data_IF_012206036556
#
_entry.id   IF_012206036556
#
_cell.length_a   1.000
_cell.length_b   1.000
_cell.length_c   1.000
_cell.angle_alpha   90.00
_cell.angle_beta   90.00
_cell.angle_gamma   90.00
#
_symmetry.space_group_name_H-M   'P 1'
#
loop_
_entity.id
_entity.type
_entity.pdbx_description
1 polymer ?
#
# COMPACT_ATOMS: atom_id res chain seq x y z
N UNK A 1 23.14 20.49 -55.11
CA UNK A 1 23.25 21.31 -53.80
C UNK A 1 22.04 20.62 -53.51
N UNK A 2 22.87 19.58 -52.11
CA UNK A 2 21.67 18.89 -51.08
C UNK A 2 21.74 19.46 -49.71
N UNK A 3 20.92 20.54 -49.56
CA UNK A 3 21.00 21.07 -48.07
C UNK A 3 20.77 19.80 -47.28
N UNK A 4 21.48 19.87 -46.04
CA UNK A 4 21.51 18.43 -45.42
C UNK A 4 20.37 19.10 -43.91
N UNK A 5 19.42 18.47 -44.17
CA UNK A 5 18.03 18.92 -42.62
C UNK A 5 19.06 18.20 -41.26
N UNK A 6 19.31 19.35 -40.94
CA UNK A 6 19.62 19.11 -38.85
C UNK A 6 18.54 18.74 -38.46
N UNK A 7 18.44 17.26 -38.10
CA UNK A 7 17.23 17.13 -37.35
C UNK A 7 17.66 17.04 -35.80
N UNK A 8 16.72 18.41 -35.28
CA UNK A 8 16.66 18.55 -33.99
C UNK A 8 16.81 17.24 -33.15
N UNK A 9 17.82 17.09 -32.32
CA UNK A 9 17.72 16.17 -31.09
C UNK A 9 16.29 16.49 -30.24
N UNK A 10 15.27 15.44 -31.05
CA UNK A 10 14.38 15.93 -29.79
C UNK A 10 14.16 14.21 -29.48
N UNK A 11 15.26 13.40 -29.34
CA UNK A 11 15.24 12.13 -29.07
C UNK A 11 15.86 11.21 -27.63
N UNK A 12 16.84 12.33 -27.58
CA UNK A 12 17.77 11.61 -26.30
C UNK A 12 17.15 11.46 -24.68
N UNK A 13 16.62 12.78 -24.44
CA UNK A 13 16.20 12.69 -23.27
C UNK A 13 14.64 11.72 -22.88
N UNK A 14 13.76 11.26 -24.18
CA UNK A 14 13.11 10.16 -24.06
C UNK A 14 13.45 8.78 -24.42
N UNK A 15 14.56 8.83 -24.96
CA UNK A 15 15.31 7.72 -24.99
C UNK A 15 16.16 6.57 -23.75
N UNK A 16 16.93 7.74 -23.18
CA UNK A 16 17.17 7.57 -21.78
C UNK A 16 15.67 6.84 -20.53
N UNK A 17 14.67 8.18 -20.87
CA UNK A 17 13.68 7.80 -19.63
C UNK A 17 13.29 6.15 -20.65
N UNK A 18 12.69 5.75 -21.71
CA UNK A 18 12.34 4.88 -21.56
C UNK A 18 13.80 3.62 -21.50
N UNK A 19 14.39 3.89 -21.63
CA UNK A 19 15.81 2.44 -21.27
C UNK A 19 15.45 2.29 -19.67
N UNK A 20 15.23 3.81 -18.30
CA UNK A 20 15.03 3.65 -17.40
C UNK A 20 13.91 2.58 -16.76
N UNK A 21 13.12 2.94 -17.62
CA UNK A 21 11.88 2.05 -17.23
C UNK A 21 11.73 0.85 -17.85
N UNK A 22 12.12 0.41 -18.82
CA UNK A 22 12.61 -1.41 -19.22
C UNK A 22 13.41 -1.34 -17.77
N UNK A 23 14.88 -0.90 -17.06
CA UNK A 23 15.11 -1.53 -16.55
C UNK A 23 14.23 -1.70 -15.23
N UNK A 24 13.32 -0.97 -14.93
CA UNK A 24 12.78 -0.88 -13.68
C UNK A 24 11.34 -2.33 -14.16
N UNK A 25 11.40 -2.20 -15.07
CA UNK A 25 10.07 -2.85 -15.12
C UNK A 25 10.72 -4.38 -15.36
N UNK A 26 11.80 -4.86 -15.46
CA UNK A 26 12.87 -6.17 -15.79
C UNK A 26 12.67 -6.41 -14.22
N UNK A 27 13.26 -5.29 -13.23
CA UNK A 27 13.01 -5.61 -12.05
C UNK A 27 12.52 -6.07 -11.47
N UNK A 28 10.93 -5.46 -11.61
CA UNK A 28 9.36 -5.75 -11.26
C UNK A 28 9.01 -7.15 -11.41
N UNK A 29 9.11 -7.27 -13.41
CA UNK A 29 8.89 -8.83 -13.62
C UNK A 29 9.67 -9.83 -12.66
N UNK A 30 10.69 -9.87 -12.52
CA UNK A 30 11.46 -10.53 -11.59
C UNK A 30 11.45 -10.86 -10.10
N UNK A 31 9.99 -10.14 -9.71
CA UNK A 31 9.65 -10.56 -8.51
C UNK A 31 8.84 -11.87 -8.48
N UNK A 32 9.38 -12.37 -7.51
CA UNK A 32 8.64 -14.18 -7.52
C UNK A 32 7.27 -13.63 -6.45
N UNK A 33 6.10 -14.14 -7.24
CA UNK A 33 4.40 -14.14 -6.21
C UNK A 33 4.24 -15.36 -5.88
N UNK A 34 3.58 -15.04 -4.40
CA UNK A 34 2.85 -15.91 -4.09
C UNK A 34 1.30 -16.02 -4.85
N UNK A 35 1.06 -17.51 -4.55
CA UNK A 35 -0.64 -18.09 -5.09
C UNK A 35 -1.42 -16.75 -4.36
N UNK A 36 -2.75 -16.18 -5.08
CA UNK A 36 -4.02 -15.37 -4.14
C UNK A 36 -4.03 -16.15 -3.19
N UNK A 37 -4.31 -17.50 -3.57
CA UNK A 37 -5.44 -18.30 -2.56
C UNK A 37 -4.32 -18.53 -1.28
N UNK A 38 -2.91 -18.46 -1.17
CA UNK A 38 -2.18 -18.22 0.10
C UNK A 38 -2.52 -17.02 0.38
N UNK A 39 -1.99 -16.06 -0.12
CA UNK A 39 -1.93 -14.58 0.47
C UNK A 39 -3.30 -14.05 1.16
N UNK A 40 -4.68 -14.71 0.69
CA UNK A 40 -5.86 -14.64 1.32
C UNK A 40 -6.19 -15.02 2.36
N UNK A 41 -5.60 -16.59 2.72
CA UNK A 41 -5.82 -17.36 3.61
C UNK A 41 -4.72 -17.02 4.49
N UNK A 42 -3.40 -16.32 4.64
CA UNK A 42 -2.35 -15.77 5.31
C UNK A 42 -3.44 -14.66 5.85
N UNK A 43 -4.39 -13.69 4.72
CA UNK A 43 -4.94 -12.71 5.35
C UNK A 43 -6.03 -12.75 6.71
N UNK A 44 -6.89 -13.88 5.88
CA UNK A 44 -7.86 -14.96 7.20
C UNK A 44 -7.21 -15.09 8.10
N UNK A 45 -6.18 -15.73 8.42
CA UNK A 45 -5.70 -16.16 9.68
C UNK A 45 -5.51 -14.72 10.75
N UNK A 46 -4.58 -14.24 9.79
CA UNK A 46 -4.09 -12.91 10.42
C UNK A 46 -5.31 -12.09 11.24
N UNK A 47 -6.10 -11.96 10.48
CA UNK A 47 -7.75 -11.04 10.84
C UNK A 47 -8.57 -12.02 12.07
N UNK A 48 -8.20 -13.12 12.08
CA UNK A 48 -8.88 -14.31 12.96
C UNK A 48 -8.35 -14.43 14.37
N UNK A 49 -6.76 -14.22 14.15
CA UNK A 49 -5.90 -14.30 14.88
C UNK A 49 -6.14 -12.91 16.25
N UNK A 50 -5.62 -12.17 15.67
CA UNK A 50 -6.19 -10.40 15.96
C UNK A 50 -7.38 -9.67 15.95
N UNK A 51 -8.45 -10.72 16.03
CA UNK A 51 -10.54 -10.17 16.05
C UNK A 51 -10.29 -10.08 17.66
N UNK A 52 -9.78 -10.94 18.37
CA UNK A 52 -10.35 -10.92 19.61
C UNK A 52 -9.68 -9.85 20.49
N UNK A 53 -8.86 -8.84 20.26
CA UNK A 53 -8.05 -7.95 20.62
C UNK A 53 -8.33 -6.89 20.00
N UNK A 54 -9.58 -6.46 18.67
CA UNK A 54 -9.88 -5.64 17.80
C UNK A 54 -10.92 -5.19 18.64
N UNK A 55 -10.95 -3.68 19.79
CA UNK A 55 -11.62 -3.51 20.66
C UNK A 55 -12.89 -2.75 19.77
N UNK A 56 -13.23 -2.36 18.33
CA UNK A 56 -13.87 -1.97 17.27
C UNK A 56 -14.92 -3.22 16.69
N UNK A 57 -14.27 -4.32 16.97
CA UNK A 57 -14.73 -5.93 16.24
C UNK A 57 -15.67 -6.59 17.26
N UNK A 58 -15.11 -6.83 18.54
CA UNK A 58 -15.49 -7.15 19.69
C UNK A 58 -16.20 -6.69 20.83
N UNK A 59 -16.39 -5.36 20.88
CA UNK A 59 -16.41 -4.24 21.56
C UNK A 59 -15.56 -4.40 22.89
N UNK A 60 -15.98 -3.34 23.79
CA UNK A 60 -15.10 -3.09 24.81
C UNK A 60 -15.58 -2.70 25.66
N UNK A 61 -15.88 -3.19 27.40
CA UNK A 61 -16.42 -2.66 28.52
C UNK A 61 -16.96 -0.93 28.34
N UNK A 62 -17.61 -0.35 28.91
CA UNK A 62 -17.77 0.87 28.98
C UNK A 62 -16.73 1.48 29.90
N UNK A 63 -16.20 0.92 31.26
CA UNK A 63 -15.02 1.07 31.69
C UNK A 63 -13.53 1.42 31.37
N UNK A 64 -13.21 0.40 29.93
CA UNK A 64 -11.90 0.45 29.60
C UNK A 64 -12.08 1.48 27.84
N UNK A 65 -13.02 1.83 27.46
CA UNK A 65 -13.49 2.58 27.10
C UNK A 65 -12.99 4.17 26.89
N UNK A 66 -11.91 4.49 26.83
CA UNK A 66 -11.59 5.87 27.19
C UNK A 66 -12.39 7.15 26.55
N UNK A 67 -13.11 7.19 25.54
CA UNK A 67 -14.38 7.59 25.16
C UNK A 67 -15.39 7.92 26.04
N UNK A 68 -15.60 7.07 26.94
CA UNK A 68 -16.79 6.82 27.57
C UNK A 68 -16.96 8.02 28.45
N UNK A 69 -18.06 8.96 28.27
CA UNK A 69 -18.75 10.28 29.05
C UNK A 69 -18.31 9.70 30.49
N UNK A 70 -17.73 10.52 30.80
CA UNK A 70 -17.26 10.75 32.20
C UNK A 70 -18.95 11.29 33.38
N UNK A 71 -19.48 10.27 34.18
CA UNK A 71 -20.79 10.65 34.62
C UNK A 71 -20.38 11.96 35.74
N UNK A 72 -20.89 13.20 35.56
CA UNK A 72 -20.29 14.14 36.49
C UNK A 72 -20.83 13.87 37.44
N UNK A 73 -19.99 13.68 38.45
CA UNK A 73 -19.62 13.56 39.76
C UNK A 73 -20.23 14.83 40.60
N UNK A 74 -21.68 14.22 40.90
CA UNK A 74 -22.40 15.33 41.94
C UNK A 74 -22.03 15.45 43.80
N UNK A 75 -21.10 15.94 43.83
CA UNK A 75 -20.63 16.35 45.54
C UNK A 75 -21.67 16.74 46.21
N UNK A 76 -22.41 15.97 46.95
CA UNK A 76 -24.24 15.93 47.76
C UNK A 76 -22.96 16.37 49.06
#
# INVERSE_FOLDING_TARGET
MVSKMSSKMVGSNNLAHARRMVQQLRVEASIERIKVSKASADLMRYCGENAKYDPLLMGIPASENPFKDKKPCIIL
#
